data_IF_834612264094
#
_entry.id   IF_834612264094
#
_cell.length_a   1.000
_cell.length_b   1.000
_cell.length_c   1.000
_cell.angle_alpha   90.00
_cell.angle_beta   90.00
_cell.angle_gamma   90.00
#
_symmetry.space_group_name_H-M   'P 1'
#
loop_
_entity.id
_entity.type
_entity.pdbx_description
1 polymer ?
#
# COMPACT_ATOMS: atom_id res chain seq x y z
N UNK A 1 -22.26 25.33 -23.05
CA UNK A 1 -21.26 24.38 -22.22
C UNK A 1 -22.32 22.78 -22.66
N UNK A 2 -21.88 22.17 -23.05
CA UNK A 2 -22.31 20.36 -23.59
C UNK A 2 -21.87 19.43 -22.70
N UNK A 3 -22.89 19.16 -22.27
CA UNK A 3 -22.56 18.15 -21.20
C UNK A 3 -22.26 16.84 -22.17
N UNK A 4 -20.78 16.62 -22.36
CA UNK A 4 -20.73 15.12 -22.98
C UNK A 4 -20.81 14.11 -22.12
N UNK A 5 -21.82 13.30 -21.63
CA UNK A 5 -22.38 12.26 -20.73
C UNK A 5 -21.64 11.42 -21.58
N UNK A 6 -20.25 11.07 -21.23
CA UNK A 6 -19.27 9.95 -21.33
C UNK A 6 -20.23 8.69 -21.96
N UNK A 7 -19.95 8.07 -22.86
CA UNK A 7 -20.67 6.92 -23.52
C UNK A 7 -20.44 5.26 -22.92
N UNK A 8 -20.94 4.32 -22.77
CA UNK A 8 -20.55 3.45 -22.51
C UNK A 8 -19.21 2.72 -22.45
N UNK A 9 -19.36 2.86 -24.14
CA UNK A 9 -18.16 2.20 -24.92
C UNK A 9 -16.49 3.43 -24.27
N UNK A 10 -16.55 4.45 -24.20
CA UNK A 10 -16.18 5.34 -23.73
C UNK A 10 -15.51 4.90 -22.31
N UNK A 11 -16.57 4.94 -21.49
CA UNK A 11 -16.03 4.40 -19.88
C UNK A 11 -15.35 3.23 -19.93
N UNK A 12 -15.56 2.10 -20.58
CA UNK A 12 -15.42 0.95 -20.80
C UNK A 12 -13.31 0.94 -21.27
N UNK A 13 -13.10 2.01 -22.45
CA UNK A 13 -11.99 2.05 -23.10
C UNK A 13 -11.23 2.97 -21.38
N UNK A 14 -11.73 3.78 -21.08
CA UNK A 14 -10.98 4.27 -19.76
C UNK A 14 -11.02 3.86 -18.80
N UNK A 15 -11.74 2.41 -18.49
CA UNK A 15 -11.15 2.01 -17.76
C UNK A 15 -9.87 0.95 -17.48
N UNK A 16 -10.09 0.84 -18.63
CA UNK A 16 -8.61 0.24 -19.15
C UNK A 16 -7.25 0.95 -19.13
N UNK A 17 -7.36 2.15 -19.20
CA UNK A 17 -6.32 3.21 -19.24
C UNK A 17 -5.99 3.79 -17.70
N UNK A 18 -7.03 3.79 -17.19
CA UNK A 18 -7.12 3.88 -15.49
C UNK A 18 -6.25 3.21 -14.97
N UNK A 19 -6.32 1.91 -15.00
CA UNK A 19 -5.68 0.70 -14.71
C UNK A 19 -4.15 0.56 -14.86
N UNK A 20 -3.45 1.17 -15.97
CA UNK A 20 -2.47 1.37 -16.15
C UNK A 20 -1.61 2.55 -16.03
N UNK A 21 -2.32 3.39 -15.13
CA UNK A 21 -1.56 4.80 -14.83
C UNK A 21 -1.21 5.95 -15.95
N UNK A 22 -1.52 5.42 -17.07
CA UNK A 22 -1.89 6.68 -17.97
C UNK A 22 -3.35 7.09 -17.99
N UNK A 23 -3.22 8.24 -17.16
CA UNK A 23 -4.36 9.12 -17.50
C UNK A 23 -4.94 10.97 -17.34
N UNK A 24 -5.66 11.58 -17.62
CA UNK A 24 -5.37 12.67 -17.76
C UNK A 24 -7.15 12.93 -16.36
N UNK A 25 -6.70 13.96 -15.62
CA UNK A 25 -7.78 14.57 -14.40
C UNK A 25 -9.00 14.57 -15.02
N UNK A 26 -9.20 15.20 -15.90
CA UNK A 26 -9.88 15.38 -16.67
C UNK A 26 -11.18 14.77 -16.92
N UNK A 27 -10.23 13.37 -17.68
CA UNK A 27 -10.98 11.99 -18.16
C UNK A 27 -11.62 11.21 -16.81
N UNK A 28 -10.80 11.45 -15.72
CA UNK A 28 -11.29 10.28 -14.54
C UNK A 28 -12.13 10.67 -13.61
N UNK A 29 -12.65 12.46 -13.66
CA UNK A 29 -14.09 12.86 -13.22
C UNK A 29 -15.04 12.20 -14.06
N UNK A 30 -15.09 12.45 -15.36
CA UNK A 30 -16.41 12.04 -16.20
C UNK A 30 -16.52 10.41 -16.23
N UNK A 31 -15.35 9.46 -16.08
CA UNK A 31 -15.68 7.85 -16.13
C UNK A 31 -15.86 8.12 -14.05
N UNK A 32 -15.68 8.88 -13.49
CA UNK A 32 -16.28 8.42 -12.11
C UNK A 32 -17.44 8.86 -12.09
N UNK A 33 -18.32 9.76 -12.92
CA UNK A 33 -19.87 10.23 -12.42
C UNK A 33 -20.28 9.33 -13.73
N UNK A 34 -19.80 9.05 -14.42
CA UNK A 34 -20.53 7.71 -15.43
C UNK A 34 -20.29 6.22 -14.48
N UNK A 35 -19.33 5.77 -13.84
CA UNK A 35 -19.62 4.38 -12.53
C UNK A 35 -20.42 5.04 -11.95
N UNK A 36 -20.73 6.12 -11.45
CA UNK A 36 -21.87 6.20 -9.82
C UNK A 36 -23.63 6.13 -10.90
N UNK A 37 -23.44 6.53 -12.38
CA UNK A 37 -24.96 6.26 -13.04
C UNK A 37 -24.98 5.08 -13.28
N UNK A 38 -23.93 4.31 -14.01
CA UNK A 38 -23.85 3.32 -14.82
C UNK A 38 -23.83 1.53 -14.03
N UNK A 39 -24.44 0.86 -13.32
CA UNK A 39 -23.76 -0.06 -13.02
C UNK A 39 -23.68 -0.85 -13.70
N UNK A 40 -23.42 -1.46 -15.33
CA UNK A 40 -22.66 -2.72 -15.83
C UNK A 40 -21.44 -2.01 -16.37
N UNK A 41 -20.60 -1.00 -16.46
CA UNK A 41 -19.89 0.00 -16.75
C UNK A 41 -18.89 -0.26 -15.00
N UNK A 42 -19.67 -0.26 -13.84
CA UNK A 42 -19.09 -0.32 -12.67
C UNK A 42 -18.99 -1.35 -12.49
N UNK A 43 -19.99 -3.07 -12.93
CA UNK A 43 -19.11 -4.23 -12.68
C UNK A 43 -18.13 -4.33 -13.61
N UNK A 44 -17.94 -3.65 -14.87
CA UNK A 44 -16.44 -4.19 -15.47
C UNK A 44 -15.40 -3.70 -15.34
N UNK A 45 -15.53 -2.31 -14.15
CA UNK A 45 -14.34 -1.83 -13.69
C UNK A 45 -14.04 -2.43 -12.56
N UNK A 46 -14.99 -3.16 -11.63
CA UNK A 46 -14.30 -4.04 -10.70
C UNK A 46 -13.57 -5.67 -11.14
N UNK A 47 -14.08 -6.12 -11.81
CA UNK A 47 -13.59 -7.06 -12.85
C UNK A 47 -12.01 -6.63 -13.43
N UNK A 48 -12.57 -5.63 -14.15
CA UNK A 48 -10.51 -5.09 -14.32
C UNK A 48 -9.56 -4.99 -13.60
N UNK A 49 -10.25 -4.30 -12.62
CA UNK A 49 -9.44 -3.96 -11.05
C UNK A 49 -9.01 -5.44 -10.28
N UNK A 50 -9.93 -6.32 -10.38
CA UNK A 50 -9.91 -8.12 -9.75
C UNK A 50 -8.68 -8.41 -10.74
N UNK A 51 -8.36 -8.30 -12.16
CA UNK A 51 -7.12 -9.02 -13.49
C UNK A 51 -6.28 -8.16 -13.01
N UNK A 52 -6.12 -7.04 -12.82
CA UNK A 52 -5.10 -6.58 -12.28
C UNK A 52 -4.43 -6.53 -11.43
N UNK A 53 -5.08 -6.86 -10.20
CA UNK A 53 -4.49 -7.11 -9.22
C UNK A 53 -3.56 -8.52 -9.07
N UNK A 54 -4.44 -9.18 -9.41
CA UNK A 54 -4.12 -10.34 -9.92
C UNK A 54 -2.78 -10.81 -10.65
N UNK A 55 -2.27 -9.97 -11.53
CA UNK A 55 -1.61 -10.43 -12.16
C UNK A 55 -0.32 -9.80 -11.39
N UNK A 56 -0.81 -8.49 -10.81
CA UNK A 56 1.05 -7.84 -10.19
C UNK A 56 1.13 -8.88 -8.75
N UNK A 57 -0.08 -9.28 -8.35
CA UNK A 57 0.71 -11.11 -7.24
C UNK A 57 1.12 -11.61 -7.82
N UNK A 58 0.99 -12.24 -9.53
CA UNK A 58 1.44 -13.24 -10.16
C UNK A 58 2.99 -12.99 -10.06
N UNK A 59 3.08 -11.86 -10.46
CA UNK A 59 4.60 -10.90 -10.97
C UNK A 59 5.76 -11.58 -9.64
N UNK A 60 4.75 -10.77 -8.22
CA UNK A 60 5.47 -11.05 -7.18
C UNK A 60 5.84 -12.10 -6.69
N UNK A 61 5.02 -13.44 -6.69
CA UNK A 61 5.33 -14.61 -6.48
C UNK A 61 6.61 -14.90 -7.25
N UNK A 62 6.23 -14.63 -8.58
CA UNK A 62 7.91 -14.73 -9.21
C UNK A 62 8.95 -14.39 -8.62
N UNK A 63 9.05 -13.29 -8.13
CA UNK A 63 10.19 -12.47 -7.91
C UNK A 63 10.62 -12.50 -6.83
N UNK A 64 9.59 -12.97 -5.66
CA UNK A 64 9.91 -13.72 -4.14
C UNK A 64 10.49 -15.46 -4.46
N UNK A 65 9.78 -15.90 -5.47
CA UNK A 65 10.70 -17.36 -5.59
C UNK A 65 11.98 -17.06 -6.61
N UNK A 66 11.94 -15.93 -7.09
CA UNK A 66 13.74 -15.65 -8.05
C UNK A 66 14.75 -15.53 -6.32
N UNK A 67 14.02 -14.28 -5.70
CA UNK A 67 14.84 -14.17 -4.40
C UNK A 67 15.16 -15.19 -3.58
N UNK A 68 13.96 -15.99 -3.02
CA UNK A 68 14.53 -17.42 -2.57
C UNK A 68 15.57 -18.45 -3.24
N UNK A 69 15.58 -18.27 -4.50
CA UNK A 69 16.52 -19.30 -4.98
C UNK A 69 17.86 -18.31 -5.20
N UNK A 70 17.71 -17.50 -5.59
CA UNK A 70 19.42 -16.43 -5.52
C UNK A 70 19.81 -16.71 -3.87
N UNK A 71 19.03 -16.27 -2.92
CA UNK A 71 19.55 -16.38 -1.72
C UNK A 71 20.22 -18.00 -1.58
N UNK A 72 19.38 -19.28 -1.88
CA UNK A 72 19.76 -20.66 -1.93
C UNK A 72 20.60 -20.70 -2.50
N UNK A 73 20.89 -20.55 -3.39
CA UNK A 73 22.50 -20.48 -5.02
C UNK A 73 23.45 -19.69 -3.53
N UNK A 74 23.55 -18.36 -3.22
CA UNK A 74 24.36 -17.61 -2.58
C UNK A 74 24.69 -18.50 -1.30
N UNK A 75 23.75 -18.98 -0.06
CA UNK A 75 24.05 -19.59 0.73
C UNK A 75 25.10 -21.00 0.40
N UNK A 76 24.48 -22.23 -0.49
CA UNK A 76 25.23 -22.94 -1.74
C UNK A 76 26.36 -22.77 -1.80
N UNK A 77 27.29 -21.92 -2.33
CA UNK A 77 28.17 -21.21 -2.96
C UNK A 77 29.00 -21.15 -1.40
N UNK A 78 28.55 -20.43 -0.48
CA UNK A 78 29.18 -20.53 0.96
C UNK A 78 29.13 -21.37 1.81
N UNK A 79 28.54 -22.22 1.44
CA UNK A 79 28.71 -23.84 2.18
C UNK A 79 29.96 -24.07 1.49
N UNK A 80 29.85 -24.34 0.15
CA UNK A 80 31.45 -25.49 -0.50
C UNK A 80 32.36 -24.16 -0.51
N UNK A 81 31.99 -22.73 -0.14
CA UNK A 81 33.70 -22.46 0.09
C UNK A 81 34.14 -22.52 1.53
N UNK A 82 33.22 -23.18 2.35
CA UNK A 82 33.50 -23.39 3.80
C UNK A 82 34.17 -24.59 3.92
N UNK A 83 33.91 -25.50 3.47
CA UNK A 83 34.27 -26.71 2.89
C UNK A 83 35.91 -27.58 2.95
N UNK A 84 36.45 -26.57 2.78
CA UNK A 84 38.01 -26.46 2.36
C UNK A 84 39.69 -26.68 3.27
N UNK A 85 38.65 -25.95 4.56
CA UNK A 85 39.84 -26.17 5.58
C UNK A 85 39.66 -26.54 7.10
N UNK A 86 39.52 -28.19 7.49
CA UNK A 86 39.60 -28.96 8.48
C UNK A 86 40.16 -30.26 8.42
N UNK A 87 41.51 -29.77 8.48
CA UNK A 87 42.90 -30.40 8.74
C UNK A 87 43.34 -29.68 9.48
N UNK A 88 44.48 -30.10 11.21
CA UNK A 88 45.36 -28.98 11.91
C UNK A 88 45.15 -28.22 12.59
N UNK A 89 44.27 -27.98 13.91
CA UNK A 89 45.58 -27.64 14.83
C UNK A 89 44.80 -27.54 16.06
N UNK A 90 44.90 -28.74 16.88
CA UNK A 90 44.96 -28.85 18.49
C UNK A 90 45.55 -27.95 18.91
N UNK A 91 44.48 -27.52 19.99
CA UNK A 91 44.42 -26.16 21.49
C UNK A 91 45.29 -25.12 20.96
N UNK A 92 44.01 -24.27 21.15
CA UNK A 92 44.55 -23.12 22.22
C UNK A 92 42.61 -22.73 22.32
N UNK A 93 42.22 -22.16 23.35
CA UNK A 93 41.30 -21.17 23.96
C UNK A 93 39.84 -21.19 23.82
N UNK A 94 39.45 -21.69 24.93
CA UNK A 94 37.64 -21.80 25.34
C UNK A 94 37.26 -20.66 24.75
N UNK A 95 37.75 -19.44 25.09
CA UNK A 95 37.20 -18.17 24.91
C UNK A 95 36.47 -17.75 23.54
N UNK A 96 37.05 -18.51 22.44
CA UNK A 96 36.76 -18.54 21.15
C UNK A 96 35.06 -18.94 20.95
N UNK A 97 34.76 -20.07 21.36
CA UNK A 97 33.42 -20.75 21.74
C UNK A 97 32.29 -19.78 21.77
N UNK A 98 32.32 -18.51 22.87
CA UNK A 98 31.29 -17.74 23.45
C UNK A 98 31.37 -16.72 22.57
N UNK A 99 32.18 -16.31 21.65
CA UNK A 99 32.03 -15.19 20.39
C UNK A 99 30.94 -15.50 19.57
N UNK A 100 30.79 -17.01 18.89
CA UNK A 100 29.63 -17.13 17.66
C UNK A 100 28.46 -17.60 18.34
N UNK A 101 28.47 -18.17 19.72
CA UNK A 101 26.97 -18.35 20.54
C UNK A 101 26.71 -17.07 20.95
N UNK A 102 27.55 -15.97 21.64
CA UNK A 102 26.68 -15.07 22.07
C UNK A 102 25.98 -13.66 20.39
N UNK A 103 27.06 -14.02 19.60
CA UNK A 103 26.59 -13.12 18.00
C UNK A 103 25.21 -14.16 17.87
N UNK A 104 24.79 -15.73 17.74
CA UNK A 104 24.06 -15.87 17.92
C UNK A 104 22.86 -15.52 18.48
N UNK A 105 22.88 -15.56 19.82
CA UNK A 105 21.85 -15.16 20.64
C UNK A 105 21.98 -13.49 20.47
N UNK A 106 22.76 -13.30 20.37
CA UNK A 106 22.40 -11.40 20.31
C UNK A 106 21.82 -10.68 18.82
N UNK A 107 21.79 -12.10 17.20
CA UNK A 107 20.76 -12.30 16.42
C UNK A 107 19.35 -12.40 16.32
N UNK A 108 19.36 -13.90 17.37
CA UNK A 108 17.73 -13.83 17.77
C UNK A 108 17.49 -12.77 18.23
N UNK A 109 18.24 -12.45 19.52
CA UNK A 109 17.14 -11.18 20.28
C UNK A 109 17.41 -10.00 19.51
N UNK A 110 17.51 -9.41 18.29
CA UNK A 110 17.81 -8.80 17.64
C UNK A 110 16.68 -8.99 16.66
N UNK A 111 16.31 -10.15 16.03
CA UNK A 111 15.05 -10.91 15.16
C UNK A 111 13.74 -10.87 16.06
N UNK A 112 14.09 -10.75 17.75
CA UNK A 112 12.82 -10.88 18.81
C UNK A 112 12.30 -9.82 18.87
N UNK A 113 13.46 -8.81 19.02
CA UNK A 113 12.99 -7.44 19.16
C UNK A 113 12.14 -6.67 17.80
N UNK A 114 12.38 -7.16 16.50
CA UNK A 114 11.51 -6.60 15.57
C UNK A 114 10.90 -7.85 15.63
N UNK A 115 9.70 -7.94 16.84
CA UNK A 115 8.75 -8.98 16.50
C UNK A 115 7.83 -9.07 15.09
N UNK A 116 6.94 -10.13 14.66
CA UNK A 116 6.43 -9.95 13.42
C UNK A 116 5.78 -8.62 13.04
N UNK A 117 5.55 -8.31 11.51
CA UNK A 117 4.75 -7.47 11.53
C UNK A 117 3.96 -7.50 11.55
N UNK A 118 3.02 -5.82 12.40
CA UNK A 118 1.67 -6.04 12.50
C UNK A 118 0.51 -6.08 11.06
N UNK A 119 -0.19 -7.34 11.69
CA UNK A 119 -1.20 -7.41 10.53
C UNK A 119 -2.37 -6.14 10.09
N UNK A 120 -2.62 -6.14 8.72
CA UNK A 120 -3.16 -5.25 8.19
C UNK A 120 -4.58 -5.64 7.73
N UNK A 121 -5.66 -5.37 8.95
CA UNK A 121 -6.86 -5.98 8.85
C UNK A 121 -8.03 -5.07 8.00
N UNK A 122 -8.27 -5.01 7.34
CA UNK A 122 -8.94 -4.74 6.08
C UNK A 122 -10.88 -4.68 6.50
N UNK A 123 -11.48 -4.02 7.11
CA UNK A 123 -13.07 -4.33 7.59
C UNK A 123 -13.86 -3.11 6.57
N UNK A 124 -14.87 -4.31 6.34
CA UNK A 124 -15.84 -3.52 5.30
C UNK A 124 -16.88 -2.84 5.90
N UNK A 125 -16.91 -1.65 6.22
CA UNK A 125 -18.01 -0.56 6.89
C UNK A 125 -19.53 -0.41 6.26
N UNK A 126 -19.29 -0.18 4.78
CA UNK A 126 -20.60 -0.56 4.10
C UNK A 126 -20.03 -0.60 2.56
N UNK A 127 -20.99 -0.94 2.08
CA UNK A 127 -21.59 -1.04 0.55
C UNK A 127 -20.48 -1.77 0.00
N UNK A 128 -19.97 -2.38 -1.46
CA UNK A 128 -19.16 -3.22 -1.99
C UNK A 128 -17.56 -2.30 -1.96
N UNK A 129 -17.12 -3.40 -1.24
CA UNK A 129 -14.93 -3.49 -1.44
C UNK A 129 -14.32 -4.09 -2.49
N UNK A 130 -13.79 -4.25 -3.41
CA UNK A 130 -12.99 -4.86 -3.93
C UNK A 130 -11.86 -4.94 -3.48
N UNK A 131 -11.05 -5.85 -3.08
CA UNK A 131 -10.06 -6.72 -3.08
C UNK A 131 -9.45 -7.30 -4.00
N UNK A 132 -7.67 -7.99 -4.28
CA UNK A 132 -7.76 -8.72 -5.22
C UNK A 132 -8.29 -10.31 -5.20
N UNK A 133 -9.38 -10.29 -6.72
CA UNK A 133 -10.37 -11.76 -6.78
C UNK A 133 -11.06 -11.65 -5.65
N UNK A 134 -11.22 -10.59 -4.62
CA UNK A 134 -12.44 -10.59 -4.02
C UNK A 134 -13.41 -9.27 -4.09
N UNK A 135 -14.11 -9.92 -4.65
CA UNK A 135 -15.49 -8.22 -4.50
C UNK A 135 -16.24 -8.81 -2.69
N UNK A 136 -16.32 -7.54 -1.88
CA UNK A 136 -16.58 -7.88 -0.62
C UNK A 136 -18.12 -6.95 -0.84
N UNK A 137 -19.26 -7.66 -0.54
CA UNK A 137 -20.69 -6.61 -0.36
C UNK A 137 -21.36 -6.77 1.06
N UNK A 138 -20.67 -7.86 2.16
CA UNK A 138 -21.14 -8.13 3.32
C UNK A 138 -20.24 -7.13 4.13
N UNK A 139 -21.01 -6.22 4.76
CA UNK A 139 -20.56 -5.38 6.19
C UNK A 139 -20.16 -5.89 7.04
N UNK A 140 -19.18 -5.80 7.55
CA UNK A 140 -18.40 -5.87 9.02
C UNK A 140 -17.75 -6.84 8.67
N UNK A 141 -17.09 -7.82 7.81
CA UNK A 141 -16.21 -8.58 6.78
C UNK A 141 -14.86 -8.28 7.19
N UNK A 142 -14.16 -9.01 8.03
CA UNK A 142 -12.64 -8.60 8.02
C UNK A 142 -11.68 -9.28 7.25
N UNK A 143 -10.64 -8.66 6.55
CA UNK A 143 -9.97 -9.69 5.81
C UNK A 143 -8.55 -8.90 5.78
N UNK A 144 -7.66 -9.86 6.30
CA UNK A 144 -6.08 -9.53 6.13
C UNK A 144 -5.67 -8.66 4.70
N UNK A 145 -5.16 -7.36 5.04
CA UNK A 145 -4.32 -7.29 3.69
C UNK A 145 -2.70 -7.89 3.51
N UNK A 146 -2.41 -8.06 2.62
CA UNK A 146 -1.14 -7.91 2.78
C UNK A 146 -0.26 -7.15 1.42
N UNK A 147 1.39 -6.95 1.59
CA UNK A 147 2.14 -5.83 1.18
C UNK A 147 1.55 -5.69 -0.45
N UNK A 148 1.54 -5.06 -0.97
CA UNK A 148 1.28 -5.09 -2.31
C UNK A 148 -0.75 -5.29 -2.70
N UNK A 149 -1.27 -5.26 -2.38
CA UNK A 149 -2.87 -5.69 -2.33
C UNK A 149 -3.23 -4.05 -2.57
N UNK A 150 -3.95 -4.30 -3.24
CA UNK A 150 -5.02 -2.86 -4.36
C UNK A 150 -6.68 -3.53 -3.44
N UNK A 151 -7.14 -1.68 -2.19
CA UNK A 151 -8.18 -1.81 -1.45
C UNK A 151 -9.31 -1.03 -2.59
N UNK A 152 -10.13 -1.27 -2.61
CA UNK A 152 -10.94 -0.11 -3.85
C UNK A 152 -12.19 -0.28 -3.45
N UNK A 153 -12.71 1.08 -2.75
CA UNK A 153 -14.14 1.42 -2.59
C UNK A 153 -15.25 1.51 -3.61
N UNK A 154 -16.33 0.89 -3.88
CA UNK A 154 -17.07 1.42 -4.76
C UNK A 154 -18.12 3.20 -4.22
N UNK A 155 -18.96 3.37 -5.30
CA UNK A 155 -19.70 4.56 -4.39
C UNK A 155 -20.92 4.38 -3.26
N UNK A 156 -20.53 5.34 -2.52
CA UNK A 156 -21.68 4.93 -1.14
C UNK A 156 -20.35 3.65 -0.40
N UNK A 157 -19.69 3.34 -1.07
CA UNK A 157 -18.88 2.15 -0.02
C UNK A 157 -17.73 2.84 0.83
N UNK A 158 -17.38 2.66 2.11
CA UNK A 158 -16.38 2.65 3.04
C UNK A 158 -15.98 1.91 3.44
N UNK A 159 -14.66 1.65 4.19
CA UNK A 159 -13.86 0.71 4.42
C UNK A 159 -12.95 1.43 5.44
N UNK A 160 -12.61 0.59 6.72
CA UNK A 160 -11.28 0.98 7.54
C UNK A 160 -10.08 0.04 7.42
N UNK A 161 -8.86 0.13 7.58
CA UNK A 161 -7.92 -0.67 7.70
C UNK A 161 -6.92 -0.17 8.57
N UNK A 162 -7.16 -1.49 9.66
CA UNK A 162 -6.47 -1.08 10.87
C UNK A 162 -5.22 -1.91 10.55
N UNK A 163 -3.34 -1.09 11.36
CA UNK A 163 -2.62 -1.66 11.22
C UNK A 163 -1.83 -1.18 12.93
N UNK A 164 -2.03 -2.19 13.75
CA UNK A 164 -1.71 -1.99 15.10
C UNK A 164 -2.05 -0.71 15.55
N UNK A 165 -1.49 0.30 15.96
CA UNK A 165 -2.32 1.70 15.99
C UNK A 165 -2.89 2.88 15.50
N UNK A 166 -2.68 2.24 14.62
CA UNK A 166 -2.85 3.08 13.36
C UNK A 166 -3.98 2.74 12.58
N UNK A 167 -5.16 3.89 12.24
CA UNK A 167 -6.60 3.20 12.10
C UNK A 167 -6.50 4.18 10.30
N UNK A 168 -6.98 3.78 9.10
CA UNK A 168 -7.13 4.76 7.90
C UNK A 168 -8.97 4.40 7.58
N UNK A 169 -9.32 5.09 7.58
CA UNK A 169 -10.55 4.96 7.01
C UNK A 169 -10.84 5.29 5.43
N UNK A 170 -11.09 4.65 4.69
CA UNK A 170 -11.23 4.69 3.11
C UNK A 170 -13.33 5.18 2.90
N UNK A 171 -12.98 6.42 2.48
CA UNK A 171 -14.19 7.34 1.74
C UNK A 171 -15.07 6.19 0.61
N UNK A 172 -15.76 6.85 0.23
CA UNK A 172 -16.43 5.99 -1.14
C UNK A 172 -14.93 6.47 -2.54
N UNK A 173 -15.44 5.59 -3.30
CA UNK A 173 -14.12 5.48 -4.68
C UNK A 173 -13.09 5.66 -4.18
N UNK A 174 -12.54 5.23 -3.20
CA UNK A 174 -11.22 5.55 -2.60
C UNK A 174 -10.61 4.24 -2.95
N UNK A 175 -9.31 4.37 -3.82
CA UNK A 175 -8.24 3.20 -4.26
C UNK A 175 -7.04 3.66 -3.49
N UNK A 176 -6.67 2.40 -2.40
CA UNK A 176 -5.16 2.53 -1.85
C UNK A 176 -4.62 0.97 -2.28
N UNK A 177 -3.02 1.17 -2.17
CA UNK A 177 -2.42 0.02 -2.03
C UNK A 177 -1.18 0.25 -0.55
N UNK A 178 -1.34 -1.24 0.13
CA UNK A 178 -0.59 -1.41 1.32
C UNK A 178 0.45 -1.44 0.61
N UNK A 179 1.16 -0.70 1.24
CA UNK A 179 2.88 -0.84 0.82
C UNK A 179 3.63 -1.19 1.98
N UNK A 180 3.67 -1.57 3.16
CA UNK A 180 4.19 -1.78 4.00
C UNK A 180 3.81 -1.48 5.42
N UNK A 181 3.97 -2.26 6.31
CA UNK A 181 3.44 -2.53 7.52
C UNK A 181 3.88 -1.42 9.43
N UNK A 182 4.97 -1.73 8.70
CA UNK A 182 5.71 -0.93 9.90
C UNK A 182 7.39 -0.21 8.97
N UNK A 183 7.45 1.14 9.15
CA UNK A 183 6.31 1.96 9.31
C UNK A 183 5.02 1.58 8.53
N UNK A 184 3.74 2.12 8.65
CA UNK A 184 2.58 1.90 8.37
C UNK A 184 2.71 2.67 6.47
N UNK A 185 3.02 1.59 5.26
CA UNK A 185 3.05 2.89 4.32
C UNK A 185 2.07 2.44 3.15
N UNK A 186 1.39 3.73 2.56
CA UNK A 186 0.05 3.31 1.73
C UNK A 186 0.71 4.11 0.76
N UNK A 187 0.05 3.58 -0.75
CA UNK A 187 -0.16 4.34 -1.98
C UNK A 187 -1.50 4.62 -2.28
N UNK A 188 -1.60 5.49 -2.45
CA UNK A 188 -3.18 6.21 -2.52
C UNK A 188 -3.43 6.86 -4.35
N UNK A 189 -4.11 5.85 -4.94
CA UNK A 189 -4.70 5.68 -6.29
C UNK A 189 -5.62 6.82 -6.80
N UNK A 190 -6.56 6.87 -5.79
CA UNK A 190 -7.58 8.47 -5.88
C UNK A 190 -8.56 8.03 -4.87
N UNK A 191 -9.26 9.17 -4.06
CA UNK A 191 -10.33 9.18 -3.71
C UNK A 191 -9.82 9.86 -2.37
N UNK A 192 -10.49 9.41 -0.82
CA UNK A 192 -10.53 10.18 -0.17
C UNK A 192 -10.15 8.90 1.50
N UNK A 193 -9.16 9.27 1.94
CA UNK A 193 -8.52 8.84 3.20
C UNK A 193 -8.95 9.43 4.66
N UNK A 194 -8.85 8.98 5.87
CA UNK A 194 -8.77 9.77 6.84
C UNK A 194 -7.88 8.79 7.69
N UNK A 195 -6.71 9.58 8.15
CA UNK A 195 -5.61 8.51 9.13
C UNK A 195 -5.88 8.93 10.73
N UNK A 196 -5.86 8.00 11.11
CA UNK A 196 -5.64 8.47 12.76
C UNK A 196 -4.09 7.44 13.46
N UNK A 197 -3.09 8.41 13.35
CA UNK A 197 -1.78 7.81 13.75
C UNK A 197 -0.76 7.77 12.88
N UNK A 198 0.42 6.75 12.70
CA UNK A 198 1.31 7.12 12.27
C UNK A 198 0.99 6.74 11.18
N UNK A 199 1.95 6.82 9.61
CA UNK A 199 1.79 6.48 8.64
C UNK A 199 2.20 7.57 7.52
N UNK A 200 2.65 7.02 6.57
CA UNK A 200 2.94 7.19 5.03
C UNK A 200 2.28 7.21 4.02
N UNK A 201 2.05 8.46 3.01
CA UNK A 201 1.27 8.06 2.24
C UNK A 201 1.59 8.49 0.85
N UNK A 202 1.91 7.86 -0.15
CA UNK A 202 2.30 8.46 -1.30
C UNK A 202 1.53 8.11 -2.46
N UNK A 203 1.50 9.09 -3.53
CA UNK A 203 0.69 9.71 -4.83
C UNK A 203 1.43 9.99 -5.67
N UNK A 204 0.75 9.80 -6.91
CA UNK A 204 1.96 10.49 -7.97
C UNK A 204 2.37 11.83 -7.69
N UNK A 205 1.95 12.92 -6.83
CA UNK A 205 2.45 14.25 -6.86
C UNK A 205 3.31 14.57 -5.89
N UNK A 206 3.26 13.33 -4.51
CA UNK A 206 4.30 13.41 -3.41
C UNK A 206 3.51 12.59 -2.41
N UNK A 207 4.79 12.86 -1.13
CA UNK A 207 4.47 11.73 -0.26
C UNK A 207 4.19 12.41 0.75
N UNK A 208 3.08 12.02 1.96
CA UNK A 208 2.52 13.32 3.05
C UNK A 208 3.11 11.99 3.91
N UNK A 209 3.37 12.27 5.09
CA UNK A 209 4.44 11.72 6.28
C UNK A 209 3.10 12.25 7.52
N UNK A 210 2.52 11.34 8.05
CA UNK A 210 1.84 11.77 9.54
C UNK A 210 2.66 11.39 10.52
N UNK A 211 3.36 12.00 11.32
CA UNK A 211 4.10 11.18 12.54
C UNK A 211 3.18 11.19 13.69
N UNK A 212 2.28 11.78 14.15
CA UNK A 212 1.22 11.51 14.72
C UNK A 212 0.00 12.58 14.32
N UNK A 213 -0.88 12.06 15.03
CA UNK A 213 -2.70 12.73 15.31
C UNK A 213 -3.59 12.31 13.78
N UNK A 214 -4.29 13.11 13.08
CA UNK A 214 -5.52 12.70 12.48
C UNK A 214 -5.49 13.41 11.08
N UNK A 215 -4.92 13.07 9.99
CA UNK A 215 -5.41 13.77 8.45
C UNK A 215 -6.42 13.41 7.71
N UNK A 216 -6.44 14.21 6.53
CA UNK A 216 -7.38 13.65 6.36
C UNK A 216 -6.95 14.42 4.75
N UNK A 217 -6.76 12.90 3.85
CA UNK A 217 -5.58 13.10 2.39
C UNK A 217 -7.04 13.51 1.23
N UNK A 218 -6.91 13.39 0.08
CA UNK A 218 -8.11 13.65 -0.76
C UNK A 218 -7.17 14.03 -2.00
N UNK A 219 -6.89 12.53 -2.81
CA UNK A 219 -5.96 13.01 -4.28
C UNK A 219 -7.08 12.29 -5.36
N UNK A 220 -7.03 13.36 -6.01
CA UNK A 220 -8.58 13.42 -7.22
C UNK A 220 -8.13 14.49 -8.56
N UNK A 221 -8.46 14.64 -9.58
CA UNK A 221 -7.38 15.03 -10.35
C UNK A 221 -6.02 15.24 -10.58
N UNK A 222 -5.17 14.86 -10.64
CA UNK A 222 -3.72 14.82 -10.21
C UNK A 222 -3.23 16.27 -8.83
N UNK A 223 -4.33 16.82 -7.98
CA UNK A 223 -4.49 17.26 -7.00
C UNK A 223 -4.39 16.03 -5.65
N UNK A 224 -3.23 16.32 -4.90
CA UNK A 224 -3.22 15.98 -3.49
C UNK A 224 -3.63 17.10 -2.89
N UNK A 225 -4.78 17.16 -1.96
CA UNK A 225 -5.34 17.86 -0.95
C UNK A 225 -4.60 17.11 0.88
N UNK A 226 -4.01 17.64 1.63
CA UNK A 226 -3.34 17.46 2.75
C UNK A 226 -4.14 18.20 3.53
N UNK A 227 -5.05 17.65 4.76
CA UNK A 227 -5.60 18.45 5.91
C UNK A 227 -5.22 18.23 7.51
N UNK A 228 -4.58 18.44 7.74
CA UNK A 228 -4.51 18.18 9.44
C UNK A 228 -4.83 18.44 10.09
N UNK A 229 -6.11 17.36 10.57
CA UNK A 229 -7.22 17.57 11.60
C UNK A 229 -6.45 17.85 13.63
N UNK A 230 -5.08 16.71 13.20
CA UNK A 230 -4.74 17.00 14.53
C UNK A 230 -3.52 16.70 14.52
N UNK A 231 -2.39 17.25 15.49
CA UNK A 231 -0.66 16.45 15.30
C UNK A 231 -0.38 17.35 14.37
N UNK A 232 1.05 16.51 13.69
CA UNK A 232 1.44 17.40 12.87
C UNK A 232 1.98 16.50 11.52
N UNK A 233 1.90 16.89 9.94
CA UNK A 233 1.99 16.17 8.75
C UNK A 233 3.59 16.80 8.10
N UNK A 234 4.30 15.98 7.45
CA UNK A 234 5.68 16.35 6.92
C UNK A 234 4.49 16.45 5.37
N UNK A 235 4.93 17.16 4.30
CA UNK A 235 4.20 16.89 3.02
C UNK A 235 5.59 17.66 1.92
N UNK A 236 6.22 16.16 0.69
CA UNK A 236 6.85 16.70 -0.12
C UNK A 236 6.59 15.96 -1.98
N UNK A 237 6.87 17.41 -2.21
CA UNK A 237 6.79 17.14 -3.93
C UNK A 237 8.28 17.42 -4.41
N UNK A 238 7.94 17.42 -6.00
CA UNK A 238 9.15 18.24 -6.18
C UNK A 238 9.54 19.53 -5.89
N UNK A 239 8.70 20.30 -5.80
CA UNK A 239 8.88 21.93 -5.46
C UNK A 239 9.40 22.03 -3.89
N UNK A 240 9.54 20.97 -2.84
CA UNK A 240 10.35 20.68 -1.79
C UNK A 240 9.29 20.38 -0.88
N UNK A 241 9.72 20.64 0.57
CA UNK A 241 9.17 20.23 1.22
C UNK A 241 8.63 20.88 2.37
N UNK A 242 7.23 20.79 2.88
CA UNK A 242 6.70 21.79 3.81
C UNK A 242 5.83 21.34 5.28
N UNK A 243 5.61 21.78 6.11
CA UNK A 243 5.60 21.56 7.52
C UNK A 243 3.44 22.01 7.03
N UNK A 244 3.03 21.15 8.05
CA UNK A 244 1.28 21.42 8.13
C UNK A 244 0.77 20.63 9.42
N UNK A 245 0.70 21.75 9.84
CA UNK A 245 0.20 22.00 11.70
C UNK A 245 -1.43 21.93 11.70
N UNK A 246 -1.81 21.70 12.78
CA UNK A 246 -3.55 21.03 12.96
C UNK A 246 -4.28 22.62 12.23
N UNK A 247 -5.32 22.21 12.63
CA UNK A 247 -5.97 23.35 11.16
C UNK A 247 -5.41 23.70 9.70
N UNK A 248 -4.65 23.33 9.51
CA UNK A 248 -4.19 23.55 8.09
C UNK A 248 -4.34 23.01 7.09
N UNK A 249 -4.16 23.30 5.93
CA UNK A 249 -4.48 22.38 4.78
C UNK A 249 -3.53 22.71 3.85
N UNK A 250 -2.32 21.89 3.29
CA UNK A 250 -1.59 22.55 1.85
C UNK A 250 -2.36 21.23 0.93
N UNK A 251 -1.97 21.78 -0.49
CA UNK A 251 -2.28 21.17 -2.08
C UNK A 251 -1.15 21.05 -2.79
N UNK A 252 -0.92 19.89 -3.21
CA UNK A 252 0.23 19.06 -3.60
C UNK A 252 -0.13 18.98 -5.55
N UNK A 253 0.59 19.67 -6.05
CA UNK A 253 0.28 19.58 -7.77
C UNK A 253 1.32 19.36 -8.57
N UNK A 254 2.18 19.06 -9.58
CA UNK A 254 2.74 19.24 -10.20
C UNK A 254 3.53 20.71 -11.08
#
# INVERSE_FOLDING_TARGET
MVDHALSCEEALRLVHRFLGEDGEGAEHLALREHLEACRACHAAYLDAVGTVAALGRAQRHLRQEEEKNTRRATQRRLALAGAGERSQRRRRNLRILFLPALAILALVQFQSAFGAPPRADLAVISGPVAMPELLIEQAGTVLPMVRGDWCATAPGASARLVVGKTEVHLGALTRVMLEGTRPLRLRIGQGTLVLNGPATVTSPVGVIEVTSGRARLTYQDEILRAECLSGYLGGWNTEGGQKIGAGEEAVFYF
#
